data_IF_893112957103
#
_entry.id   IF_893112957103
#
_cell.length_a   1.000
_cell.length_b   1.000
_cell.length_c   1.000
_cell.angle_alpha   90.00
_cell.angle_beta   90.00
_cell.angle_gamma   90.00
#
_symmetry.space_group_name_H-M   'P 1'
#
loop_
_entity.id
_entity.type
_entity.pdbx_description
1 polymer ?
#
# COMPACT_ATOMS: atom_id res chain seq x y z
N UNK A 1 28.65 -38.40 -66.38
CA UNK A 1 27.45 -38.47 -65.91
C UNK A 1 26.50 -37.06 -65.21
N UNK A 2 25.70 -37.15 -65.30
CA UNK A 2 24.18 -36.17 -64.68
C UNK A 2 25.06 -35.57 -63.13
N UNK A 3 24.55 -34.35 -62.67
CA UNK A 3 23.52 -33.97 -61.45
C UNK A 3 23.33 -32.85 -61.79
N UNK A 4 21.83 -32.30 -61.95
CA UNK A 4 21.46 -31.06 -61.37
C UNK A 4 20.66 -30.87 -59.68
N UNK A 5 21.04 -29.89 -59.24
CA UNK A 5 20.27 -29.86 -58.10
C UNK A 5 19.85 -28.48 -58.58
N UNK A 6 18.48 -27.81 -58.94
CA UNK A 6 18.18 -26.94 -58.43
C UNK A 6 17.11 -27.79 -56.81
N UNK A 7 16.32 -27.44 -56.18
CA UNK A 7 15.43 -26.72 -55.84
C UNK A 7 15.13 -26.48 -53.96
N UNK A 8 14.65 -25.02 -54.28
CA UNK A 8 14.23 -24.17 -53.46
C UNK A 8 13.11 -24.77 -52.89
N UNK A 9 12.91 -25.19 -51.08
CA UNK A 9 11.68 -24.85 -50.74
C UNK A 9 12.34 -25.12 -49.04
N UNK A 10 12.50 -24.21 -47.93
CA UNK A 10 12.02 -24.30 -46.61
C UNK A 10 11.09 -23.37 -46.14
N UNK A 11 9.98 -24.61 -46.08
CA UNK A 11 8.90 -23.71 -45.27
C UNK A 11 9.39 -24.02 -43.72
N UNK A 12 8.41 -22.87 -42.87
CA UNK A 12 8.40 -22.23 -41.49
C UNK A 12 8.34 -23.71 -41.10
N UNK A 13 9.52 -22.74 -39.70
CA UNK A 13 9.05 -23.32 -38.28
C UNK A 13 9.67 -22.33 -37.55
N UNK A 14 9.48 -20.97 -37.26
CA UNK A 14 9.73 -20.35 -36.17
C UNK A 14 9.11 -20.64 -34.61
N UNK A 15 9.01 -21.38 -34.11
CA UNK A 15 8.80 -21.37 -32.88
C UNK A 15 9.31 -20.45 -31.64
N UNK A 16 8.66 -19.56 -31.93
CA UNK A 16 8.66 -17.90 -30.17
C UNK A 16 8.58 -18.82 -29.67
N UNK A 17 10.19 -18.72 -28.37
CA UNK A 17 9.86 -18.76 -27.32
C UNK A 17 9.72 -17.49 -26.72
N UNK A 18 8.96 -16.92 -25.89
CA UNK A 18 9.31 -15.52 -25.51
C UNK A 18 9.95 -16.17 -24.22
N UNK A 19 10.61 -14.56 -23.27
CA UNK A 19 10.81 -14.40 -22.30
C UNK A 19 11.64 -15.19 -21.77
N UNK A 20 12.90 -14.89 -21.38
CA UNK A 20 13.66 -14.39 -19.85
C UNK A 20 14.54 -13.57 -20.44
N UNK A 21 14.35 -12.11 -20.82
CA UNK A 21 15.76 -10.94 -20.72
C UNK A 21 15.31 -10.53 -18.94
N UNK A 22 15.31 -10.84 -17.80
CA UNK A 22 15.91 -9.79 -16.72
C UNK A 22 16.34 -8.34 -17.06
N UNK A 23 16.01 -7.49 -16.84
CA UNK A 23 16.34 -6.29 -17.21
C UNK A 23 17.83 -5.90 -16.41
N UNK A 24 18.70 -5.27 -17.00
CA UNK A 24 19.61 -4.67 -16.13
C UNK A 24 18.98 -3.71 -14.61
N UNK A 25 18.21 -3.10 -15.02
CA UNK A 25 17.77 -2.25 -13.46
C UNK A 25 17.43 -3.32 -13.00
N UNK A 26 16.47 -4.29 -12.75
CA UNK A 26 16.14 -5.42 -11.96
C UNK A 26 17.08 -6.29 -11.66
N UNK A 27 18.69 -6.66 -12.57
CA UNK A 27 19.58 -7.64 -11.55
C UNK A 27 20.15 -6.47 -10.97
N UNK A 28 20.17 -5.64 -11.23
CA UNK A 28 20.55 -4.07 -10.40
C UNK A 28 20.02 -3.97 -8.59
N UNK A 29 18.59 -3.74 -9.05
CA UNK A 29 17.92 -3.99 -7.50
C UNK A 29 18.19 -4.91 -6.81
N UNK A 30 18.01 -5.94 -7.51
CA UNK A 30 18.35 -6.98 -6.69
C UNK A 30 19.80 -7.86 -5.73
N UNK A 31 20.73 -7.36 -6.88
CA UNK A 31 21.89 -6.54 -6.01
C UNK A 31 22.89 -5.55 -5.36
N UNK A 32 21.52 -4.83 -5.57
CA UNK A 32 21.10 -3.25 -4.53
C UNK A 32 20.83 -3.50 -2.88
N UNK A 33 20.49 -4.60 -2.18
CA UNK A 33 20.00 -5.15 -0.81
C UNK A 33 21.60 -5.59 -0.57
N UNK A 34 22.30 -4.19 0.17
CA UNK A 34 23.36 -4.61 0.62
C UNK A 34 23.01 -5.82 1.80
N UNK A 35 23.77 -6.92 2.58
CA UNK A 35 23.67 -8.09 2.96
C UNK A 35 24.09 -7.29 3.97
N UNK A 36 23.40 -7.82 5.30
CA UNK A 36 23.88 -7.33 6.76
C UNK A 36 24.53 -8.02 7.38
N UNK A 37 25.30 -7.33 8.33
CA UNK A 37 26.25 -7.76 9.04
C UNK A 37 26.68 -7.42 10.52
N UNK A 38 26.65 -8.43 11.70
CA UNK A 38 26.79 -8.18 12.84
C UNK A 38 27.76 -8.21 13.20
N UNK A 39 28.54 -6.93 13.78
CA UNK A 39 29.43 -6.81 14.67
C UNK A 39 29.24 -6.74 16.19
N UNK A 40 28.28 -7.48 16.28
CA UNK A 40 28.16 -7.72 17.96
C UNK A 40 28.03 -6.28 18.75
N UNK A 41 27.61 -6.25 20.20
CA UNK A 41 27.35 -5.37 21.11
C UNK A 41 28.82 -4.16 21.99
N UNK A 42 30.01 -5.02 20.95
CA UNK A 42 31.30 -4.39 21.44
C UNK A 42 32.27 -3.85 20.21
N UNK A 43 30.90 -2.90 19.10
CA UNK A 43 32.25 -2.01 18.75
C UNK A 43 32.27 -0.53 19.16
N UNK A 44 33.45 0.03 17.90
CA UNK A 44 33.69 1.04 18.63
C UNK A 44 32.50 1.87 18.17
N UNK A 45 31.52 1.73 17.57
CA UNK A 45 30.62 2.66 16.59
C UNK A 45 31.92 3.23 15.19
N UNK A 46 31.02 3.55 14.41
CA UNK A 46 31.26 4.33 12.93
C UNK A 46 30.76 3.01 12.47
N UNK A 47 29.85 2.12 12.35
CA UNK A 47 29.10 1.35 11.88
C UNK A 47 28.24 2.04 10.35
N UNK A 48 28.69 1.31 9.53
CA UNK A 48 27.97 1.27 8.06
C UNK A 48 26.50 0.80 7.77
N UNK A 49 26.25 1.26 6.58
CA UNK A 49 25.24 0.94 5.94
C UNK A 49 24.66 -0.77 6.29
N UNK A 50 23.46 -1.40 6.67
CA UNK A 50 23.34 -2.64 7.28
C UNK A 50 24.14 -3.09 7.88
N UNK A 51 25.28 -2.65 8.61
CA UNK A 51 25.90 -2.93 10.07
C UNK A 51 25.40 -2.60 11.04
N UNK A 52 25.54 -3.56 12.08
CA UNK A 52 24.30 -4.18 13.14
C UNK A 52 24.68 -4.26 14.19
N UNK A 53 24.06 -3.93 15.73
CA UNK A 53 24.26 -3.80 17.04
C UNK A 53 24.35 -2.29 17.52
N UNK A 54 24.18 -1.02 16.49
CA UNK A 54 23.77 0.15 16.78
C UNK A 54 22.87 -0.02 18.00
N UNK A 55 23.77 1.24 19.06
CA UNK A 55 22.47 1.38 20.14
C UNK A 55 21.76 2.46 20.18
N UNK A 56 22.52 4.00 19.24
CA UNK A 56 22.15 5.04 19.06
C UNK A 56 22.70 5.27 17.28
N UNK A 57 22.13 6.69 16.92
CA UNK A 57 22.87 7.04 15.89
C UNK A 57 23.90 7.64 15.71
N UNK A 58 24.83 7.97 17.23
CA UNK A 58 26.02 8.15 17.59
C UNK A 58 27.14 6.73 16.65
N UNK A 59 26.10 5.79 17.04
CA UNK A 59 27.38 4.20 16.84
C UNK A 59 27.50 4.21 14.65
N UNK A 60 26.46 4.77 14.12
CA UNK A 60 26.67 4.84 12.62
C UNK A 60 27.38 5.71 12.53
N UNK A 61 28.14 5.77 11.16
CA UNK A 61 28.66 6.66 10.26
C UNK A 61 27.83 7.68 10.05
N UNK A 62 28.12 9.26 9.11
CA UNK A 62 27.66 10.14 9.29
C UNK A 62 26.41 9.52 8.22
N UNK A 63 25.59 10.68 8.42
CA UNK A 63 24.11 10.31 7.46
C UNK A 63 23.27 8.93 7.06
N UNK A 64 23.89 8.22 8.88
CA UNK A 64 23.31 6.62 8.51
C UNK A 64 22.31 7.53 10.22
N UNK A 65 21.18 6.52 10.39
CA UNK A 65 20.48 6.60 11.95
C UNK A 65 20.21 4.94 12.30
N UNK A 66 20.29 4.73 13.43
CA UNK A 66 20.19 3.79 13.90
C UNK A 66 18.47 3.13 14.16
N UNK A 67 18.59 2.13 12.95
CA UNK A 67 16.97 1.62 13.32
C UNK A 67 16.91 0.43 14.04
N UNK A 68 16.09 0.95 15.16
CA UNK A 68 15.61 -0.46 16.49
C UNK A 68 14.47 -0.77 15.76
N UNK A 69 14.44 -2.02 16.01
CA UNK A 69 13.67 -3.02 15.42
C UNK A 69 13.36 -4.43 16.19
N UNK A 70 12.05 -5.23 16.26
CA UNK A 70 12.08 -6.18 16.73
C UNK A 70 12.11 -7.72 15.91
N UNK A 71 12.85 -8.71 16.70
CA UNK A 71 12.59 -10.04 15.65
C UNK A 71 11.01 -10.17 14.68
N UNK A 72 11.83 -10.56 13.40
CA UNK A 72 10.79 -11.00 12.53
C UNK A 72 10.95 -9.58 11.54
N UNK A 73 11.29 -7.50 12.11
CA UNK A 73 11.15 -6.89 11.38
C UNK A 73 12.20 -7.17 10.26
N UNK A 74 11.86 -6.16 9.21
CA UNK A 74 12.72 -5.94 7.51
C UNK A 74 13.99 -4.57 8.19
N UNK A 75 14.67 -4.66 7.40
CA UNK A 75 15.80 -3.05 7.38
C UNK A 75 15.82 -2.83 6.20
N UNK A 76 15.16 -1.44 6.01
CA UNK A 76 15.22 -0.83 4.51
C UNK A 76 16.71 -0.94 4.01
N UNK A 77 16.38 -1.01 2.76
CA UNK A 77 18.35 -1.37 2.01
C UNK A 77 18.81 -2.39 2.41
N UNK A 78 18.60 -3.11 3.21
CA UNK A 78 19.15 -4.40 3.64
C UNK A 78 18.31 -5.87 3.53
N UNK A 79 19.60 -6.61 3.21
CA UNK A 79 19.31 -8.06 2.82
C UNK A 79 19.25 -8.91 4.22
N UNK A 80 18.73 -9.35 4.78
CA UNK A 80 18.62 -10.17 6.44
C UNK A 80 18.77 -11.84 6.33
N UNK A 81 19.16 -12.52 6.54
CA UNK A 81 19.14 -13.83 6.62
C UNK A 81 18.02 -14.48 8.05
N UNK A 82 17.73 -15.11 7.49
CA UNK A 82 16.92 -16.19 8.61
C UNK A 82 17.06 -15.52 9.94
N UNK A 83 18.41 -15.95 10.32
CA UNK A 83 18.93 -15.89 11.66
C UNK A 83 18.92 -14.93 12.29
N UNK A 84 19.11 -13.67 11.33
CA UNK A 84 19.27 -12.07 11.26
C UNK A 84 17.45 -11.65 11.43
N UNK A 85 16.98 -12.11 11.05
CA UNK A 85 15.53 -12.20 11.03
C UNK A 85 14.74 -12.47 12.43
N UNK A 86 15.35 -13.47 12.94
CA UNK A 86 14.68 -14.02 14.06
C UNK A 86 15.72 -13.18 15.25
N UNK A 87 16.47 -12.23 15.27
CA UNK A 87 17.48 -11.85 15.93
C UNK A 87 16.33 -10.50 16.26
N UNK A 88 16.71 -9.81 17.46
CA UNK A 88 16.31 -7.94 17.45
C UNK A 88 17.41 -6.91 17.45
N UNK A 89 18.26 -7.35 16.42
CA UNK A 89 19.27 -6.42 15.92
C UNK A 89 19.07 -5.38 15.37
N UNK A 90 19.54 -4.39 15.69
CA UNK A 90 19.15 -3.03 15.59
C UNK A 90 20.65 -2.50 14.21
N UNK A 91 20.13 -1.80 13.22
CA UNK A 91 20.74 -1.91 11.69
C UNK A 91 21.19 -0.56 11.85
N UNK A 92 22.25 0.36 11.15
CA UNK A 92 22.44 1.48 11.02
C UNK A 92 21.83 1.50 9.07
N UNK A 93 20.93 2.22 9.14
CA UNK A 93 20.24 2.73 7.96
C UNK A 93 20.31 4.04 7.38
N UNK A 94 20.26 4.53 6.34
CA UNK A 94 20.11 6.15 5.42
C UNK A 94 19.39 7.00 6.31
N UNK A 95 19.40 8.40 6.41
CA UNK A 95 18.09 9.05 6.86
C UNK A 95 17.58 9.52 5.81
N UNK A 96 16.26 9.25 5.85
CA UNK A 96 15.06 9.41 4.96
C UNK A 96 15.20 10.98 5.08
N UNK A 97 15.83 11.48 5.07
CA UNK A 97 15.72 13.30 5.09
C UNK A 97 15.93 14.17 3.89
N UNK A 98 14.32 14.54 3.64
CA UNK A 98 13.80 16.16 2.80
C UNK A 98 15.07 17.18 1.77
N UNK A 99 15.60 16.00 0.74
CA UNK A 99 16.77 16.64 -0.30
C UNK A 99 15.85 17.10 -1.11
N UNK A 100 14.46 17.04 -1.49
CA UNK A 100 13.69 17.57 -2.99
C UNK A 100 12.60 19.13 -2.18
N UNK A 101 13.00 19.48 -1.09
CA UNK A 101 11.83 20.91 -0.89
C UNK A 101 12.93 21.85 -1.32
N UNK A 102 13.97 21.99 -1.79
CA UNK A 102 15.28 23.35 -1.85
C UNK A 102 15.06 23.58 -3.48
N UNK A 103 14.00 23.43 -4.35
CA UNK A 103 13.74 23.07 -5.78
C UNK A 103 12.64 24.20 -5.96
N UNK A 104 12.07 24.98 -5.57
CA UNK A 104 10.49 25.99 -6.33
C UNK A 104 10.71 26.81 -5.02
N UNK A 105 10.34 28.05 -5.66
CA UNK A 105 10.31 29.22 -5.13
C UNK A 105 9.15 29.66 -4.22
N UNK A 106 9.44 30.23 -3.42
CA UNK A 106 8.56 30.70 -2.17
C UNK A 106 7.49 32.37 -2.67
N UNK A 107 6.07 32.23 -2.66
CA UNK A 107 5.16 32.96 -3.44
C UNK A 107 4.34 33.22 -2.05
N UNK A 108 3.56 34.73 -2.22
CA UNK A 108 3.42 34.82 -0.65
C UNK A 108 1.97 34.36 -0.24
N UNK A 109 1.73 35.33 1.56
CA UNK A 109 0.67 35.42 1.85
C UNK A 109 -0.35 35.54 1.56
N UNK A 110 -1.75 35.35 1.58
CA UNK A 110 -2.85 35.93 1.03
C UNK A 110 -3.30 36.79 2.61
N UNK A 111 -3.36 38.40 2.87
CA UNK A 111 -3.91 38.80 3.48
C UNK A 111 -5.65 38.91 3.93
N UNK A 112 -6.33 38.76 5.13
CA UNK A 112 -7.57 38.64 5.24
C UNK A 112 -8.39 39.92 4.87
N UNK A 113 -9.64 39.94 4.55
CA UNK A 113 -10.56 40.67 4.44
C UNK A 113 -12.26 40.04 4.91
N UNK A 114 -12.93 40.37 5.68
CA UNK A 114 -14.28 40.35 5.75
C UNK A 114 -15.48 40.64 4.72
N UNK A 115 -16.73 39.45 4.42
CA UNK A 115 -17.95 39.96 4.84
C UNK A 115 -18.70 39.02 5.14
N UNK A 116 -20.36 39.99 5.12
CA UNK A 116 -21.02 39.59 6.25
C UNK A 116 -22.83 39.60 5.59
N UNK A 117 -23.07 38.52 6.93
CA UNK A 117 -25.01 38.43 6.45
C UNK A 117 -25.24 37.46 5.39
N UNK A 118 -26.72 36.60 5.36
CA UNK A 118 -27.41 36.32 6.37
C UNK A 118 -28.05 35.30 5.36
N UNK A 119 -28.67 34.66 6.74
CA UNK A 119 -29.89 33.13 6.49
C UNK A 119 -31.15 33.70 5.81
N UNK A 120 -31.80 33.05 5.16
CA UNK A 120 -33.31 32.55 4.95
C UNK A 120 -33.43 31.18 4.14
N UNK A 121 -34.56 30.75 5.13
CA UNK A 121 -34.90 29.37 4.49
C UNK A 121 -35.70 29.40 3.23
N UNK A 122 -36.19 28.39 2.65
CA UNK A 122 -37.49 27.93 2.89
C UNK A 122 -37.68 26.72 1.97
N UNK A 123 -38.15 26.15 2.28
CA UNK A 123 -38.88 24.74 1.55
C UNK A 123 -40.15 25.23 0.74
N UNK A 124 -40.90 24.34 -0.04
CA UNK A 124 -42.02 23.50 0.01
C UNK A 124 -41.65 21.58 -0.79
N UNK A 125 -42.41 20.89 -0.46
CA UNK A 125 -42.89 19.55 -1.03
C UNK A 125 -43.35 19.56 -2.48
N UNK A 126 -43.49 19.07 -3.47
CA UNK A 126 -43.95 17.49 -4.00
C UNK A 126 -43.73 16.61 -4.99
N UNK A 127 -44.12 15.71 -4.76
CA UNK A 127 -44.21 14.46 -5.82
C UNK A 127 -43.52 14.32 -7.06
N UNK A 128 -42.55 13.91 -7.26
CA UNK A 128 -42.20 13.28 -8.58
C UNK A 128 -41.13 12.01 -8.96
N UNK A 129 -42.27 10.77 -9.20
CA UNK A 129 -41.73 9.88 -9.73
C UNK A 129 -39.99 9.98 -10.75
N UNK A 130 -38.92 9.77 -9.76
CA UNK A 130 -37.49 10.29 -10.59
C UNK A 130 -37.38 8.82 -10.69
N UNK A 131 -37.31 8.68 -11.87
CA UNK A 131 -36.67 7.94 -12.90
C UNK A 131 -36.16 8.85 -13.52
N UNK A 132 -34.66 8.81 -13.17
CA UNK A 132 -33.67 9.92 -13.79
C UNK A 132 -32.27 9.72 -13.43
N UNK A 133 -31.48 8.97 -14.86
CA UNK A 133 -30.22 8.30 -14.82
C UNK A 133 -29.52 8.92 -13.90
N UNK A 134 -29.44 7.83 -12.73
CA UNK A 134 -27.86 8.71 -11.92
C UNK A 134 -27.29 7.50 -11.75
N UNK A 135 -25.84 7.20 -12.35
CA UNK A 135 -25.08 6.49 -11.50
C UNK A 135 -25.36 6.07 -10.34
N UNK A 136 -26.35 4.94 -9.43
CA UNK A 136 -26.22 4.47 -8.19
C UNK A 136 -24.51 4.38 -8.10
N UNK A 137 -24.07 5.36 -7.14
CA UNK A 137 -22.49 5.11 -6.46
C UNK A 137 -22.75 3.93 -5.59
N UNK A 138 -22.55 2.73 -6.21
CA UNK A 138 -22.79 1.18 -5.35
C UNK A 138 -21.82 1.60 -4.72
N UNK A 139 -22.19 1.68 -2.74
CA UNK A 139 -21.57 2.04 -1.57
C UNK A 139 -21.20 -0.13 -1.70
N UNK A 140 -20.38 -0.53 -0.65
CA UNK A 140 -19.74 -1.35 -0.36
C UNK A 140 -19.07 -1.65 1.02
N UNK A 141 -19.02 -3.06 1.64
CA UNK A 141 -17.44 -3.06 2.34
C UNK A 141 -16.86 -3.66 2.01
N UNK A 142 -15.84 -3.08 2.69
CA UNK A 142 -14.51 -3.83 1.72
C UNK A 142 -13.83 -5.02 2.47
N UNK A 143 -13.78 -6.00 2.20
CA UNK A 143 -13.28 -7.34 2.86
C UNK A 143 -12.04 -7.86 2.76
N UNK A 144 -11.31 -8.43 3.80
CA UNK A 144 -10.47 -9.68 3.28
C UNK A 144 -10.58 -10.49 2.67
N UNK A 145 -9.93 -10.40 1.47
CA UNK A 145 -10.83 -11.51 0.40
C UNK A 145 -9.32 -13.25 0.94
N UNK A 146 -10.86 -13.95 1.48
CA UNK A 146 -10.24 -15.09 1.66
C UNK A 146 -10.65 -16.44 0.41
N UNK A 147 -10.29 -17.32 0.65
CA UNK A 147 -10.54 -18.63 0.04
C UNK A 147 -9.89 -20.08 0.84
N UNK A 148 -10.42 -21.11 -0.10
CA UNK A 148 -10.12 -22.42 0.78
C UNK A 148 -8.30 -22.45 0.50
N UNK A 149 -7.72 -22.98 1.55
CA UNK A 149 -6.19 -23.55 1.63
C UNK A 149 -6.22 -21.89 2.46
N UNK A 150 -6.49 -21.07 2.88
CA UNK A 150 -6.24 -19.97 3.52
C UNK A 150 -6.67 -20.57 5.27
N UNK A 151 -5.47 -20.40 6.10
CA UNK A 151 -5.88 -21.00 7.55
C UNK A 151 -4.91 -19.92 8.39
N UNK A 152 -5.80 -18.81 8.79
CA UNK A 152 -5.52 -17.94 9.52
C UNK A 152 -6.22 -18.12 10.53
N UNK A 153 -5.70 -18.01 12.33
CA UNK A 153 -6.13 -17.99 13.22
C UNK A 153 -5.83 -19.98 13.54
N UNK A 154 -5.09 -20.99 12.34
CA UNK A 154 -5.61 -21.97 12.23
C UNK A 154 -6.94 -22.08 12.08
N UNK A 155 -7.73 -21.90 11.41
CA UNK A 155 -9.35 -21.93 11.23
C UNK A 155 -9.49 -21.94 9.66
N UNK A 156 -9.82 -23.27 9.47
CA UNK A 156 -9.90 -23.97 7.90
C UNK A 156 -10.97 -23.32 7.38
N UNK A 157 -11.99 -22.07 7.72
CA UNK A 157 -13.07 -21.83 7.38
C UNK A 157 -12.59 -20.07 7.31
N UNK A 158 -13.46 -19.56 6.25
CA UNK A 158 -13.75 -17.70 6.17
C UNK A 158 -14.16 -17.50 7.81
N UNK A 159 -13.31 -16.27 8.42
CA UNK A 159 -13.91 -14.78 9.20
C UNK A 159 -13.99 -13.73 7.85
N UNK A 160 -14.66 -13.41 8.63
CA UNK A 160 -15.35 -12.21 7.41
C UNK A 160 -14.67 -10.52 8.18
N UNK A 161 -13.78 -10.08 7.55
CA UNK A 161 -12.55 -9.06 8.27
C UNK A 161 -13.15 -7.80 7.10
N UNK A 162 -13.92 -6.77 7.59
CA UNK A 162 -14.63 -5.74 7.16
C UNK A 162 -13.48 -4.49 7.41
N UNK A 163 -12.99 -3.93 6.28
CA UNK A 163 -12.15 -2.47 6.33
C UNK A 163 -13.13 -1.36 7.11
N UNK A 164 -12.36 -0.78 8.54
CA UNK A 164 -13.86 0.04 8.96
C UNK A 164 -12.95 1.21 9.32
N UNK A 165 -13.62 2.17 9.46
CA UNK A 165 -12.90 3.08 10.36
C UNK A 165 -12.70 3.15 11.86
N UNK A 166 -11.98 3.35 12.31
CA UNK A 166 -12.28 3.36 14.16
C UNK A 166 -12.79 4.08 14.61
N UNK A 167 -13.09 5.23 14.02
CA UNK A 167 -14.21 6.42 15.06
C UNK A 167 -15.71 6.08 13.95
N UNK A 168 -16.70 5.69 15.24
CA UNK A 168 -17.95 5.80 15.18
C UNK A 168 -18.91 6.43 14.73
N UNK A 169 -18.24 7.93 16.29
CA UNK A 169 -19.19 9.12 16.13
C UNK A 169 -18.25 10.43 16.07
N UNK A 170 -17.03 10.20 16.25
CA UNK A 170 -16.34 11.68 15.77
C UNK A 170 -15.11 11.53 15.09
N UNK A 171 -15.31 10.96 13.66
CA UNK A 171 -14.59 11.11 12.49
C UNK A 171 -14.10 12.08 12.06
N UNK A 172 -12.38 12.84 12.30
CA UNK A 172 -11.48 13.47 11.73
C UNK A 172 -10.54 13.25 10.87
N UNK A 173 -9.82 14.17 10.38
CA UNK A 173 -8.55 14.03 9.77
C UNK A 173 -7.59 13.43 10.74
N UNK A 174 -6.69 12.21 10.38
CA UNK A 174 -6.27 11.29 11.15
C UNK A 174 -6.61 10.53 11.71
N UNK A 175 -7.93 9.87 11.73
CA UNK A 175 -8.84 8.94 12.31
C UNK A 175 -8.20 7.49 11.37
N UNK A 176 -7.17 6.54 11.99
CA UNK A 176 -6.85 5.18 11.64
C UNK A 176 -8.67 4.63 11.10
N UNK A 177 -7.99 3.30 10.55
CA UNK A 177 -8.49 2.44 9.47
C UNK A 177 -8.28 1.04 10.28
N UNK A 178 -9.26 0.14 10.41
CA UNK A 178 -8.96 -1.00 11.25
C UNK A 178 -9.56 -2.14 10.11
N UNK A 179 -9.34 -3.48 10.54
CA UNK A 179 -10.47 -4.59 10.55
C UNK A 179 -11.31 -5.02 11.65
N UNK A 180 -12.64 -5.52 11.23
CA UNK A 180 -13.48 -5.68 12.40
C UNK A 180 -14.29 -6.63 11.55
N UNK A 181 -15.17 -7.27 12.32
CA UNK A 181 -16.32 -7.85 12.05
C UNK A 181 -16.98 -7.56 10.36
N UNK A 182 -17.55 -8.30 9.66
CA UNK A 182 -18.42 -7.94 8.44
C UNK A 182 -19.96 -7.28 8.86
N UNK A 183 -20.24 -8.35 10.10
CA UNK A 183 -21.59 -8.24 10.86
C UNK A 183 -21.99 -7.34 11.65
N UNK A 184 -20.78 -6.68 12.22
CA UNK A 184 -20.71 -5.38 12.84
C UNK A 184 -21.12 -4.04 11.72
N UNK A 185 -21.94 -4.23 11.34
CA UNK A 185 -22.09 -3.05 10.66
C UNK A 185 -20.97 -1.96 9.99
N UNK A 186 -20.11 -2.69 9.18
CA UNK A 186 -19.06 -2.31 8.45
C UNK A 186 -19.11 -1.09 7.63
N UNK A 187 -17.96 -0.19 7.76
CA UNK A 187 -18.14 0.78 7.00
C UNK A 187 -18.29 0.98 5.20
N UNK A 188 -19.13 1.47 4.60
CA UNK A 188 -19.58 1.72 4.06
C UNK A 188 -18.57 2.57 2.78
N UNK A 189 -17.78 2.00 1.65
CA UNK A 189 -17.31 2.65 0.81
C UNK A 189 -17.55 3.23 -0.60
N UNK A 190 -17.00 3.50 -1.45
CA UNK A 190 -17.11 4.20 -2.66
C UNK A 190 -15.58 4.51 -3.04
N UNK A 191 -15.62 3.60 -4.28
CA UNK A 191 -14.59 4.27 -5.27
C UNK A 191 -14.79 5.03 -6.22
N UNK A 192 -14.13 6.32 -6.04
CA UNK A 192 -14.18 6.84 -7.27
C UNK A 192 -13.61 6.94 -8.02
N UNK A 193 -13.83 7.08 -9.22
CA UNK A 193 -12.80 6.29 -10.62
C UNK A 193 -11.73 7.71 -10.96
N UNK A 194 -10.78 7.54 -11.10
CA UNK A 194 -9.75 8.92 -11.70
C UNK A 194 -9.08 8.30 -12.99
N UNK A 195 -9.47 7.12 -13.64
CA UNK A 195 -8.63 6.16 -14.46
C UNK A 195 -8.61 4.57 -14.87
N UNK A 196 -8.08 4.49 -15.76
CA UNK A 196 -8.36 2.47 -15.81
C UNK A 196 -7.38 1.57 -14.53
N UNK A 197 -8.42 1.21 -13.58
CA UNK A 197 -7.93 0.47 -12.00
C UNK A 197 -7.23 1.70 -11.20
N UNK A 198 -7.39 2.81 -11.40
CA UNK A 198 -7.16 3.84 -10.30
C UNK A 198 -8.21 5.02 -9.75
N UNK A 199 -8.07 4.72 -8.28
CA UNK A 199 -9.21 5.23 -7.28
C UNK A 199 -8.83 6.24 -6.48
N UNK A 200 -9.81 6.86 -6.06
CA UNK A 200 -9.71 6.84 -4.49
C UNK A 200 -10.61 6.31 -3.87
N UNK A 201 -10.23 5.75 -2.08
CA UNK A 201 -11.20 5.29 -1.90
C UNK A 201 -12.11 5.93 -0.50
N UNK A 202 -13.01 6.37 -0.75
CA UNK A 202 -13.99 7.43 -0.06
C UNK A 202 -14.63 6.59 0.98
N UNK A 203 -14.94 7.22 2.15
CA UNK A 203 -16.37 6.78 2.81
C UNK A 203 -17.21 7.57 2.32
N UNK A 204 -18.28 6.01 2.51
CA UNK A 204 -20.09 6.44 1.68
C UNK A 204 -20.14 7.78 2.32
N UNK A 205 -20.92 8.80 1.49
CA UNK A 205 -21.68 9.70 2.54
C UNK A 205 -21.00 10.58 3.02
N UNK A 206 -19.62 10.68 2.89
CA UNK A 206 -18.70 11.30 3.70
C UNK A 206 -17.62 12.02 2.81
N UNK A 207 -17.30 13.48 3.39
CA UNK A 207 -15.83 13.88 2.76
C UNK A 207 -14.63 13.08 3.03
N UNK A 208 -14.80 12.12 3.11
CA UNK A 208 -13.28 11.08 4.09
C UNK A 208 -13.02 10.53 2.94
N UNK A 209 -11.18 10.44 2.46
CA UNK A 209 -10.65 9.96 1.94
C UNK A 209 -9.64 8.68 2.78
N UNK A 210 -9.53 7.52 2.17
CA UNK A 210 -7.92 7.09 2.97
C UNK A 210 -6.66 7.97 1.92
N UNK A 211 -5.31 8.34 2.77
CA UNK A 211 -4.30 9.15 2.48
C UNK A 211 -3.12 8.00 3.21
N UNK A 212 -2.30 8.41 1.99
CA UNK A 212 -0.80 7.97 2.81
C UNK A 212 -0.46 9.17 3.30
N UNK A 213 -0.13 8.52 4.46
CA UNK A 213 0.67 9.60 5.52
C UNK A 213 2.35 9.25 6.00
N UNK A 214 3.42 9.98 6.79
CA UNK A 214 4.21 9.44 6.94
C UNK A 214 4.77 8.32 7.35
N UNK A 215 5.76 7.86 7.76
CA UNK A 215 5.65 6.59 8.49
C UNK A 215 4.97 4.80 7.91
N UNK A 216 4.19 5.50 6.67
CA UNK A 216 3.54 4.17 5.76
C UNK A 216 1.91 4.08 7.04
N UNK A 217 1.77 4.48 7.51
CA UNK A 217 0.37 5.25 8.24
C UNK A 217 -0.79 5.66 6.90
N UNK A 218 -2.02 4.93 7.12
CA UNK A 218 -3.39 4.98 6.27
C UNK A 218 -4.13 5.39 7.49
N UNK A 219 -4.70 6.48 6.84
CA UNK A 219 -5.22 7.35 8.07
C UNK A 219 -6.26 8.08 7.06
N UNK A 220 -7.88 8.32 7.52
CA UNK A 220 -8.50 9.45 6.83
C UNK A 220 -7.87 10.65 6.82
N UNK A 221 -8.17 11.36 5.48
CA UNK A 221 -8.37 12.76 5.33
C UNK A 221 -9.30 13.28 4.31
N UNK A 222 -9.49 14.37 4.15
CA UNK A 222 -10.72 15.33 3.83
C UNK A 222 -9.80 14.77 2.31
N UNK A 223 -11.16 14.66 1.29
CA UNK A 223 -11.07 14.12 -0.03
C UNK A 223 -10.64 15.35 -1.25
N UNK A 224 -9.49 14.67 -1.32
CA UNK A 224 -9.02 15.71 -2.44
C UNK A 224 -8.61 14.85 -3.74
N UNK A 225 -9.27 15.03 -4.89
CA UNK A 225 -9.18 14.75 -6.43
C UNK A 225 -8.07 14.81 -6.72
N UNK A 226 -6.66 15.55 -6.54
CA UNK A 226 -5.72 16.42 -6.95
C UNK A 226 -4.51 15.95 -5.90
N UNK A 227 -4.88 14.99 -4.98
CA UNK A 227 -3.79 14.82 -3.88
C UNK A 227 -3.20 13.41 -4.50
N UNK A 228 -2.29 12.91 -4.85
CA UNK A 228 -1.48 11.72 -5.65
C UNK A 228 -1.52 10.64 -4.54
N UNK A 229 -1.20 11.44 -2.92
CA UNK A 229 -1.09 10.38 -1.74
C UNK A 229 -2.68 9.94 -1.24
N UNK A 230 -3.74 10.35 -2.17
CA UNK A 230 -4.94 9.39 -2.08
C UNK A 230 -5.66 8.57 -3.25
N UNK A 231 -4.80 8.19 -3.85
CA UNK A 231 -4.98 7.45 -5.38
C UNK A 231 -4.03 6.50 -5.09
N UNK A 232 -5.24 5.25 -5.40
CA UNK A 232 -4.71 3.74 -5.14
C UNK A 232 -5.11 2.97 -6.39
N UNK A 233 -4.59 2.39 -6.38
CA UNK A 233 -4.17 0.91 -8.22
C UNK A 233 -4.70 -0.15 -7.44
N UNK A 234 -5.10 -1.23 -8.75
CA UNK A 234 -5.59 -2.48 -8.65
C UNK A 234 -3.83 -3.03 -8.89
N UNK A 235 -2.97 -3.19 -7.87
CA UNK A 235 -1.89 -3.97 -7.98
C UNK A 235 -1.77 -5.51 -8.70
N UNK A 236 -2.70 -5.85 -8.45
CA UNK A 236 -2.93 -6.93 -9.30
C UNK A 236 -4.99 -7.21 -8.77
N UNK A 237 -5.33 -7.68 -10.10
CA UNK A 237 -6.47 -8.33 -10.08
C UNK A 237 -7.05 -6.55 -10.86
N UNK A 238 -8.39 -6.63 -10.91
CA UNK A 238 -8.94 -5.43 -11.50
C UNK A 238 -10.20 -4.84 -10.06
N UNK A 239 -10.21 -3.66 -9.86
CA UNK A 239 -11.24 -3.10 -8.86
C UNK A 239 -12.88 -3.84 -8.92
N UNK A 240 -12.97 -4.37 -10.10
CA UNK A 240 -14.35 -4.79 -10.22
C UNK A 240 -13.90 -6.79 -10.71
N UNK A 241 -13.13 -6.92 -10.28
CA UNK A 241 -12.68 -8.53 -10.41
C UNK A 241 -13.24 -9.07 -9.02
N UNK A 242 -13.49 -10.51 -8.78
CA UNK A 242 -13.53 -11.72 -7.72
C UNK A 242 -12.88 -10.90 -6.16
N UNK A 243 -11.17 -10.32 -6.49
CA UNK A 243 -10.27 -10.10 -5.73
C UNK A 243 -9.14 -9.44 -6.07
N UNK A 244 -8.74 -8.18 -5.45
CA UNK A 244 -7.76 -7.23 -6.28
C UNK A 244 -7.32 -7.20 -5.12
N UNK A 245 -5.69 -6.63 -5.19
CA UNK A 245 -4.70 -5.70 -4.67
C UNK A 245 -5.26 -4.30 -4.44
N UNK A 246 -4.99 -3.68 -3.04
CA UNK A 246 -4.93 -2.09 -2.87
C UNK A 246 -3.80 -1.37 -3.01
N UNK A 247 -2.83 -1.02 -3.99
CA UNK A 247 -1.60 -0.57 -3.76
C UNK A 247 -1.61 1.24 -3.83
N UNK A 248 -0.83 2.02 -3.21
CA UNK A 248 -0.69 3.27 -3.56
C UNK A 248 -0.22 3.57 -4.74
N UNK A 249 -0.76 4.69 -5.48
CA UNK A 249 -0.09 5.03 -7.01
C UNK A 249 1.41 5.19 -6.52
N UNK A 250 1.44 5.89 -5.73
CA UNK A 250 3.25 6.90 -5.65
C UNK A 250 3.69 5.86 -5.37
N UNK A 251 3.48 4.75 -4.71
CA UNK A 251 4.49 3.21 -3.88
C UNK A 251 4.30 1.68 -4.26
N UNK A 252 5.02 1.80 -5.89
CA UNK A 252 4.43 0.31 -6.33
C UNK A 252 5.01 -0.62 -5.43
N UNK A 253 4.90 -1.75 -5.38
CA UNK A 253 5.38 -2.99 -4.58
C UNK A 253 4.61 -3.15 -3.08
N UNK A 254 4.06 -2.16 -2.94
CA UNK A 254 3.40 -1.76 -1.46
C UNK A 254 1.57 -2.07 -1.36
N UNK A 255 1.44 -2.69 -0.59
CA UNK A 255 -0.01 -3.24 -0.39
C UNK A 255 -0.83 -2.84 0.75
N UNK A 256 -1.90 -2.27 0.92
CA UNK A 256 -3.00 -2.09 1.63
C UNK A 256 -2.99 -3.81 2.55
N UNK A 257 -2.78 -3.76 3.54
CA UNK A 257 -3.20 -5.22 4.29
C UNK A 257 -3.01 -4.92 5.89
N UNK A 258 -3.48 -6.00 6.64
CA UNK A 258 -3.66 -6.23 7.86
C UNK A 258 -2.31 -7.04 7.89
N UNK A 259 -0.82 -6.59 8.29
CA UNK A 259 0.22 -7.80 8.27
C UNK A 259 -0.17 -9.42 8.33
N UNK A 260 -0.29 -9.87 8.98
CA UNK A 260 -0.51 -11.75 9.68
C UNK A 260 -1.81 -12.23 10.27
N UNK A 261 -2.15 -13.51 9.61
CA UNK A 261 -3.19 -13.68 10.73
C UNK A 261 -4.63 -12.69 10.94
N UNK A 262 -5.25 -12.41 10.71
CA UNK A 262 -6.12 -11.02 10.60
C UNK A 262 -7.19 -11.29 12.24
N UNK A 263 -6.90 -10.56 12.76
CA UNK A 263 -7.93 -10.38 14.15
C UNK A 263 -8.63 -9.16 14.21
N UNK A 264 -10.26 -9.01 14.80
CA UNK A 264 -10.44 -7.59 15.06
C UNK A 264 -9.73 -6.72 16.06
N UNK A 265 -9.71 -5.82 15.03
CA UNK A 265 -9.24 -4.02 15.73
C UNK A 265 -7.80 -4.14 14.87
N UNK A 266 -7.35 -4.71 14.40
CA UNK A 266 -5.71 -4.73 13.84
C UNK A 266 -5.72 -3.89 12.50
N UNK A 267 -4.94 -3.16 12.86
CA UNK A 267 -4.80 -1.67 11.69
C UNK A 267 -4.58 -2.29 10.37
N UNK A 268 -5.46 -1.45 9.80
CA UNK A 268 -4.85 -1.69 8.04
C UNK A 268 -3.74 -0.58 7.37
N UNK A 269 -2.65 -0.83 7.40
CA UNK A 269 -1.29 -0.45 6.90
C UNK A 269 -1.04 -0.83 5.54
N UNK A 270 0.37 -0.70 5.49
CA UNK A 270 1.12 -0.49 3.92
C UNK A 270 2.24 -1.82 4.67
N UNK A 271 2.18 -2.46 3.62
CA UNK A 271 3.49 -3.75 3.75
C UNK A 271 3.83 -3.79 2.41
N UNK A 272 5.28 -4.31 1.96
CA UNK A 272 5.55 -4.64 0.67
C UNK A 272 4.79 -5.81 0.27
N UNK A 273 4.15 -5.95 -0.84
CA UNK A 273 3.35 -6.45 -1.21
C UNK A 273 3.66 -8.08 -1.28
N UNK A 274 4.93 -8.60 -1.23
CA UNK A 274 5.60 -9.50 -1.62
C UNK A 274 5.69 -10.07 -0.08
N UNK A 275 5.52 -9.21 1.17
CA UNK A 275 5.36 -9.89 2.43
C UNK A 275 4.17 -10.23 2.59
N UNK A 276 2.74 -9.19 2.25
CA UNK A 276 1.61 -9.56 2.29
C UNK A 276 0.97 -10.72 1.66
N UNK A 277 1.56 -11.42 1.03
CA UNK A 277 1.70 -12.48 0.06
C UNK A 277 2.32 -13.65 0.35
N UNK A 278 2.84 -13.60 1.82
CA UNK A 278 3.60 -14.70 2.09
C UNK A 278 2.38 -15.64 2.11
N UNK A 279 2.76 -16.71 2.13
CA UNK A 279 2.36 -18.26 2.63
C UNK A 279 2.48 -18.29 4.42
N UNK A 280 0.63 -18.49 4.56
CA UNK A 280 0.51 -18.09 6.29
C UNK A 280 0.27 -16.97 6.14
N UNK A 281 0.73 -15.55 5.88
CA UNK A 281 -0.36 -14.44 5.76
C UNK A 281 -1.40 -14.19 4.89
N UNK A 282 -1.35 -14.69 3.44
CA UNK A 282 -2.04 -14.03 2.68
C UNK A 282 -3.17 -12.99 2.68
N UNK A 283 -2.92 -11.85 3.22
CA UNK A 283 -3.70 -10.20 3.66
C UNK A 283 -3.85 -9.51 2.79
N UNK A 284 -2.84 -9.56 0.93
CA UNK A 284 -2.90 -8.93 0.10
C UNK A 284 -4.08 -8.39 -0.31
N UNK A 285 -5.11 -9.28 -0.62
CA UNK A 285 -6.33 -9.34 -1.42
C UNK A 285 -7.37 -8.85 -0.50
N UNK A 286 -7.70 -7.99 -1.41
CA UNK A 286 -9.46 -7.76 -0.78
C UNK A 286 -10.42 -7.80 -1.81
N UNK A 287 -11.92 -7.62 -1.43
CA UNK A 287 -12.97 -7.84 -2.04
C UNK A 287 -14.16 -6.83 -1.87
N UNK A 288 -15.15 -6.42 -2.87
CA UNK A 288 -16.14 -5.63 -2.65
C UNK A 288 -17.22 -6.91 -1.83
N UNK A 289 -17.46 -6.24 -1.09
CA UNK A 289 -18.61 -7.61 0.13
C UNK A 289 -19.91 -6.44 0.43
#
# INVERSE_FOLDING_TARGET
MKLVIQASLFVHLVTCSLANEETPIRFLRRNLQVAAENYGGNHSGNLGLCEGHCDSDADCRENLICLQRDAGDGVPGCSLSEKQRNARTNYCVARLTDDASDLLPSSPSPTMAPSHHSESSDAPSNDGNAEYFGFSRSTFALKLYWEPEYNWQNEPFERKWCMSMTCRRFCRKGSEIAIYDCDDSPTQWEFVSHGPNEVQIKVAQRNLCIQEFLENDLELAQCDGNNPKQRFVAGRGGFDERSFEISPKLRRGWCMTQRHHPKSGEYVNLEPCVTARREGSRTSYWNKY
#
